data_IF_447573944164
#
_entry.id   IF_447573944164
#
_cell.length_a   1.000
_cell.length_b   1.000
_cell.length_c   1.000
_cell.angle_alpha   90.00
_cell.angle_beta   90.00
_cell.angle_gamma   90.00
#
_symmetry.space_group_name_H-M   'P 1'
#
loop_
_entity.id
_entity.type
_entity.pdbx_description
1 polymer ?
#
# COMPACT_ATOMS: atom_id res chain seq x y z
N UNK A 1 -16.31 -17.32 -10.91
CA UNK A 1 -14.50 -15.76 -10.89
C UNK A 1 -14.50 -16.57 -8.90
N UNK A 2 -13.36 -16.47 -8.93
CA UNK A 2 -12.56 -16.80 -7.27
C UNK A 2 -12.40 -15.51 -6.77
N UNK A 3 -11.92 -15.57 -5.47
CA UNK A 3 -11.34 -14.85 -4.46
C UNK A 3 -10.91 -15.03 -3.39
N UNK A 4 -10.04 -14.47 -2.79
CA UNK A 4 -9.19 -14.93 -1.48
C UNK A 4 -9.07 -13.63 -0.66
N UNK A 5 -9.48 -13.64 0.16
CA UNK A 5 -9.08 -12.11 1.74
C UNK A 5 -8.51 -12.93 2.53
N UNK A 6 -7.09 -12.46 3.16
CA UNK A 6 -6.67 -12.83 4.41
C UNK A 6 -6.23 -11.78 5.34
N UNK A 7 -6.62 -11.82 6.78
CA UNK A 7 -6.28 -11.34 7.66
C UNK A 7 -5.01 -11.94 8.13
N UNK A 8 -4.04 -10.47 8.13
CA UNK A 8 -2.82 -11.20 9.45
C UNK A 8 -2.14 -10.46 10.32
N UNK A 9 -2.02 -10.60 11.21
CA UNK A 9 -1.69 -10.12 12.49
C UNK A 9 0.04 -9.58 12.19
N UNK A 10 0.16 -8.13 12.32
CA UNK A 10 0.98 -7.63 12.22
C UNK A 10 2.62 -8.63 12.63
N UNK A 11 2.49 -8.62 14.03
CA UNK A 11 3.56 -8.66 15.07
C UNK A 11 3.69 -10.46 15.08
N UNK A 12 3.05 -11.07 14.82
CA UNK A 12 2.91 -12.69 14.50
C UNK A 12 3.18 -12.60 13.26
N UNK A 13 3.14 -12.00 12.14
CA UNK A 13 3.08 -12.76 10.98
C UNK A 13 2.22 -13.84 10.19
N UNK A 14 1.33 -14.01 11.08
CA UNK A 14 0.45 -15.34 11.16
C UNK A 14 -0.86 -14.48 10.64
N UNK A 15 -1.29 -15.77 9.64
CA UNK A 15 -2.66 -15.67 9.31
C UNK A 15 -3.99 -15.71 10.17
N UNK A 16 -4.57 -15.21 10.70
CA UNK A 16 -5.69 -14.90 11.62
C UNK A 16 -7.02 -15.23 11.42
N UNK A 17 -7.42 -15.64 9.66
CA UNK A 17 -8.18 -15.38 9.07
C UNK A 17 -8.48 -15.56 7.37
N UNK A 18 -9.10 -16.18 6.91
CA UNK A 18 -9.39 -16.25 5.55
C UNK A 18 -10.81 -16.62 5.13
N UNK A 19 -11.06 -15.69 4.24
CA UNK A 19 -12.30 -15.93 3.38
C UNK A 19 -12.08 -16.21 2.24
N UNK A 20 -12.31 -17.48 1.46
CA UNK A 20 -12.42 -17.60 0.02
C UNK A 20 -13.85 -17.71 -0.68
N UNK A 21 -14.38 -16.67 -1.52
CA UNK A 21 -15.06 -16.66 -1.96
C UNK A 21 -15.59 -17.15 -3.59
N UNK A 22 -16.59 -17.63 -4.10
CA UNK A 22 -16.32 -17.97 -5.43
C UNK A 22 -17.78 -17.75 -6.20
N UNK A 23 -17.86 -17.25 -7.24
CA UNK A 23 -19.04 -16.49 -7.72
C UNK A 23 -19.48 -17.57 -9.19
N UNK A 24 -18.68 -18.84 -8.81
CA UNK A 24 -19.18 -19.78 -10.07
C UNK A 24 -19.45 -21.21 -9.48
N UNK A 25 -20.37 -21.69 -9.67
CA UNK A 25 -20.57 -23.45 -9.48
C UNK A 25 -20.45 -24.13 -10.95
N UNK A 26 -20.14 -25.37 -11.17
CA UNK A 26 -20.15 -26.01 -12.26
C UNK A 26 -21.75 -26.73 -12.61
N UNK A 27 -21.92 -27.04 -11.53
CA UNK A 27 -23.58 -27.62 -11.16
C UNK A 27 -24.27 -26.89 -11.72
N UNK A 28 -24.70 -25.53 -11.12
CA UNK A 28 -25.82 -24.16 -11.59
C UNK A 28 -25.49 -23.97 -12.44
N UNK A 29 -23.96 -23.69 -13.27
CA UNK A 29 -24.00 -23.86 -14.81
C UNK A 29 -24.71 -24.95 -15.78
N UNK A 30 -24.06 -25.78 -15.04
CA UNK A 30 -25.04 -27.14 -15.96
C UNK A 30 -26.92 -26.99 -15.98
N UNK A 31 -27.33 -26.97 -14.03
CA UNK A 31 -28.20 -26.86 -14.26
C UNK A 31 -28.96 -25.63 -15.13
N UNK A 32 -28.48 -24.81 -15.07
CA UNK A 32 -28.90 -23.85 -16.30
C UNK A 32 -29.19 -23.91 -17.10
N UNK A 33 -28.30 -24.73 -18.25
CA UNK A 33 -28.55 -25.30 -19.44
C UNK A 33 -29.10 -25.92 -19.96
N UNK A 34 -30.08 -27.00 -19.05
CA UNK A 34 -30.90 -28.37 -18.65
C UNK A 34 -32.70 -27.67 -19.48
N UNK A 35 -33.34 -28.02 -20.51
CA UNK A 35 -34.66 -27.77 -20.29
C UNK A 35 -35.29 -28.11 -18.98
N UNK A 36 -36.18 -27.57 -18.86
CA UNK A 36 -37.15 -27.18 -17.50
C UNK A 36 -37.80 -28.69 -17.46
N UNK A 37 -37.52 -29.65 -16.65
CA UNK A 37 -37.95 -31.20 -16.06
C UNK A 37 -38.40 -31.49 -14.82
N UNK A 38 -38.64 -32.08 -14.75
CA UNK A 38 -38.99 -32.56 -13.31
C UNK A 38 -37.07 -33.18 -12.78
N UNK A 39 -36.66 -34.35 -13.24
CA UNK A 39 -35.35 -34.08 -13.51
C UNK A 39 -34.22 -32.77 -13.00
N UNK A 40 -34.28 -31.75 -13.65
CA UNK A 40 -33.52 -30.44 -13.42
C UNK A 40 -34.21 -29.76 -12.41
N UNK A 41 -35.15 -29.92 -11.96
CA UNK A 41 -35.97 -29.15 -10.29
C UNK A 41 -35.45 -30.31 -9.27
N UNK A 42 -35.44 -31.70 -9.34
CA UNK A 42 -35.07 -32.30 -8.70
C UNK A 42 -33.68 -32.06 -7.86
N UNK A 43 -33.00 -32.21 -8.82
CA UNK A 43 -31.31 -32.05 -9.21
C UNK A 43 -30.81 -30.55 -8.97
N UNK A 44 -31.42 -29.39 -9.39
CA UNK A 44 -31.25 -28.39 -8.60
C UNK A 44 -32.12 -27.97 -6.88
N UNK A 45 -32.97 -29.16 -6.41
CA UNK A 45 -33.52 -29.30 -4.98
C UNK A 45 -32.44 -29.69 -4.41
N UNK A 46 -31.33 -30.92 -4.50
CA UNK A 46 -30.61 -31.19 -3.80
C UNK A 46 -28.99 -30.68 -3.82
N UNK A 47 -28.95 -29.98 -4.97
CA UNK A 47 -27.69 -28.65 -5.13
C UNK A 47 -27.66 -28.26 -4.29
N UNK A 48 -26.43 -28.59 -3.25
CA UNK A 48 -25.29 -27.55 -2.39
C UNK A 48 -24.27 -26.50 -3.26
N UNK A 49 -25.06 -25.32 -3.26
CA UNK A 49 -23.81 -24.07 -3.88
C UNK A 49 -23.42 -23.94 -3.43
N UNK A 50 -21.84 -24.04 -3.97
CA UNK A 50 -20.11 -23.55 -3.42
C UNK A 50 -19.98 -22.13 -3.85
N UNK A 51 -20.91 -21.44 -4.87
CA UNK A 51 -21.02 -20.16 -5.08
C UNK A 51 -21.78 -19.19 -3.95
N UNK A 52 -20.88 -18.65 -2.88
CA UNK A 52 -21.45 -17.31 -2.14
C UNK A 52 -20.70 -16.30 -2.39
N UNK A 53 -20.98 -15.83 -3.51
CA UNK A 53 -20.58 -14.34 -3.92
C UNK A 53 -21.36 -13.96 -5.47
N UNK A 54 -21.93 -12.78 -5.26
CA UNK A 54 -22.39 -12.09 -5.89
C UNK A 54 -22.31 -10.97 -6.42
N UNK A 55 -21.63 -10.44 -7.47
CA UNK A 55 -21.39 -9.47 -8.12
C UNK A 55 -19.97 -9.16 -8.64
N UNK A 56 -19.29 -8.25 -9.05
CA UNK A 56 -17.56 -7.94 -9.63
C UNK A 56 -16.50 -8.39 -8.39
N UNK A 57 -15.20 -8.68 -9.15
CA UNK A 57 -14.10 -9.15 -8.86
C UNK A 57 -13.51 -8.00 -7.52
N UNK A 58 -13.63 -6.61 -8.22
CA UNK A 58 -13.75 -5.52 -7.28
C UNK A 58 -14.01 -5.39 -6.39
N UNK A 59 -15.61 -5.68 -6.15
CA UNK A 59 -16.42 -6.11 -4.77
C UNK A 59 -15.74 -7.26 -3.79
N UNK A 60 -15.11 -8.10 -4.01
CA UNK A 60 -14.77 -9.52 -3.22
C UNK A 60 -13.54 -8.90 -2.27
N UNK A 61 -12.97 -8.04 -2.10
CA UNK A 61 -11.84 -7.53 -1.50
C UNK A 61 -12.84 -7.27 -0.14
N UNK A 62 -13.70 -6.32 -0.50
CA UNK A 62 -14.58 -5.35 0.65
C UNK A 62 -15.77 -6.61 1.79
N UNK A 63 -15.68 -7.44 0.41
CA UNK A 63 -16.99 -7.98 1.41
C UNK A 63 -15.97 -9.02 2.18
N UNK A 64 -15.17 -9.88 1.72
CA UNK A 64 -14.31 -10.71 2.17
C UNK A 64 -13.74 -10.04 3.54
N UNK A 65 -13.50 -8.76 3.69
CA UNK A 65 -12.73 -8.08 4.96
C UNK A 65 -14.44 -7.79 5.96
N UNK A 66 -15.52 -7.62 5.35
CA UNK A 66 -16.36 -7.10 6.24
C UNK A 66 -16.69 -8.60 6.96
N UNK A 67 -16.86 -10.21 6.12
CA UNK A 67 -17.18 -10.94 6.26
C UNK A 67 -16.31 -11.48 7.71
N UNK A 68 -14.90 -11.29 7.51
CA UNK A 68 -14.08 -11.34 8.29
C UNK A 68 -13.89 -10.77 9.57
N UNK A 69 -14.17 -9.18 9.77
CA UNK A 69 -14.72 -8.60 10.99
C UNK A 69 -15.60 -8.99 11.86
N UNK A 70 -16.71 -9.14 11.07
CA UNK A 70 -18.12 -9.54 11.58
C UNK A 70 -17.55 -11.00 11.74
N UNK A 71 -17.22 -12.35 11.38
CA UNK A 71 -16.29 -13.21 11.96
C UNK A 71 -15.97 -13.15 12.92
N UNK A 72 -14.80 -12.24 13.06
CA UNK A 72 -14.03 -12.01 14.26
C UNK A 72 -15.02 -11.89 15.57
N UNK A 73 -16.02 -10.85 15.73
CA UNK A 73 -16.65 -10.36 16.75
C UNK A 73 -17.43 -11.66 16.62
N UNK A 74 -18.27 -12.52 16.11
CA UNK A 74 -19.40 -13.63 16.47
C UNK A 74 -18.66 -14.53 17.15
N UNK A 75 -17.68 -15.20 16.43
CA UNK A 75 -17.17 -16.05 17.05
C UNK A 75 -15.78 -16.32 17.94
N UNK A 76 -15.20 -15.19 18.11
CA UNK A 76 -14.37 -14.85 19.16
C UNK A 76 -14.03 -13.92 19.98
N UNK A 77 -15.32 -13.07 19.95
CA UNK A 77 -15.99 -11.67 20.66
C UNK A 77 -14.38 -10.80 20.60
N UNK A 78 -13.92 -10.63 19.22
CA UNK A 78 -12.89 -9.92 19.47
C UNK A 78 -13.09 -9.19 17.96
N UNK A 79 -12.27 -7.72 18.19
CA UNK A 79 -12.95 -6.45 17.44
C UNK A 79 -11.14 -6.32 16.85
N UNK A 80 -11.33 -6.22 15.73
CA UNK A 80 -10.30 -5.35 15.21
C UNK A 80 -10.24 -4.21 15.21
N UNK A 81 -9.17 -2.92 15.82
CA UNK A 81 -8.71 -1.66 16.35
C UNK A 81 -8.12 -1.56 14.94
N UNK A 82 -7.16 -2.00 14.32
CA UNK A 82 -5.93 -1.50 13.37
C UNK A 82 -6.25 -2.15 12.33
N UNK A 83 -6.38 -0.76 11.18
CA UNK A 83 -6.42 -1.49 9.38
C UNK A 83 -5.39 -1.54 8.68
N UNK A 84 -4.33 -2.25 8.13
CA UNK A 84 -3.47 -1.63 7.24
C UNK A 84 -3.58 -2.14 6.01
N UNK A 85 -3.87 -0.99 5.19
CA UNK A 85 -3.59 -1.25 3.56
C UNK A 85 -3.36 0.22 3.02
N UNK A 86 -4.16 0.09 1.72
CA UNK A 86 -3.73 0.54 0.00
C UNK A 86 -4.56 1.98 0.66
N UNK A 87 -3.87 3.41 0.31
CA UNK A 87 -4.50 4.55 0.68
C UNK A 87 -5.94 4.84 0.30
N UNK A 88 -6.29 4.09 -0.91
CA UNK A 88 -7.45 4.29 -1.40
C UNK A 88 -8.17 2.50 -1.35
N UNK A 89 -8.72 2.34 -0.24
CA UNK A 89 -9.34 0.91 0.00
C UNK A 89 -10.66 0.86 0.25
N UNK A 90 -11.83 0.21 -0.68
CA UNK A 90 -12.91 0.11 -0.26
C UNK A 90 -13.22 -0.75 0.91
N UNK A 91 -12.53 -1.67 0.94
CA UNK A 91 -12.19 -2.84 2.13
C UNK A 91 -12.23 -1.84 3.50
N UNK A 92 -11.19 -0.70 3.50
CA UNK A 92 -11.22 -0.07 4.88
C UNK A 92 -12.73 0.47 5.02
N UNK A 93 -13.42 1.11 3.64
CA UNK A 93 -14.74 1.72 3.64
C UNK A 93 -15.50 0.60 4.33
N UNK A 94 -15.64 -0.41 3.89
CA UNK A 94 -16.30 -1.55 4.61
C UNK A 94 -16.43 -2.18 5.62
N UNK A 95 -15.36 -1.72 6.19
CA UNK A 95 -15.20 -2.47 7.93
C UNK A 95 -14.99 -1.36 8.61
N UNK A 96 -15.05 0.36 8.53
CA UNK A 96 -14.52 1.06 9.73
C UNK A 96 -15.61 1.24 10.41
N UNK A 97 -16.82 1.20 10.44
CA UNK A 97 -18.37 0.60 10.76
C UNK A 97 -18.29 -0.30 11.69
N UNK A 98 -17.83 -1.55 11.48
CA UNK A 98 -17.99 -2.72 11.66
C UNK A 98 -18.30 -2.99 13.45
N UNK A 99 -17.52 -2.60 13.87
CA UNK A 99 -17.21 -2.84 15.39
C UNK A 99 -17.94 -1.67 16.05
N UNK A 100 -18.79 -0.37 15.97
CA UNK A 100 -18.79 0.67 16.25
C UNK A 100 -18.57 2.09 15.39
N UNK A 101 -19.35 2.94 15.31
CA UNK A 101 -19.13 4.36 14.58
C UNK A 101 -17.44 4.64 14.29
N UNK A 102 -16.46 4.41 13.57
CA UNK A 102 -15.06 5.05 13.22
C UNK A 102 -14.35 4.25 14.22
N UNK A 103 -14.49 2.96 14.68
CA UNK A 103 -13.83 2.24 15.58
C UNK A 103 -12.85 1.57 15.13
N UNK A 104 -12.19 1.68 14.12
CA UNK A 104 -11.12 1.09 13.24
C UNK A 104 -10.14 2.12 12.13
N UNK A 105 -9.17 1.94 13.40
CA UNK A 105 -7.68 3.08 12.70
C UNK A 105 -7.53 2.38 11.47
N UNK A 106 -7.46 3.28 10.34
CA UNK A 106 -6.62 3.14 9.22
C UNK A 106 -5.01 3.55 9.63
N UNK A 107 -3.90 2.54 9.02
CA UNK A 107 -2.71 2.54 8.97
C UNK A 107 -2.88 2.38 7.55
N UNK A 108 -1.19 3.24 7.03
CA UNK A 108 -0.72 2.77 5.62
C UNK A 108 1.05 2.26 5.73
N UNK A 109 0.86 1.50 4.36
CA UNK A 109 2.40 0.95 4.60
C UNK A 109 3.28 1.90 3.94
N UNK A 110 4.59 2.24 4.45
CA UNK A 110 5.14 3.26 3.92
C UNK A 110 5.90 3.09 2.33
N UNK A 111 5.61 2.07 1.66
CA UNK A 111 5.57 1.81 0.03
C UNK A 111 4.34 2.63 -0.50
N UNK A 112 3.31 2.78 -0.12
CA UNK A 112 2.23 3.44 -0.35
C UNK A 112 2.64 5.30 -0.46
N UNK A 113 2.77 5.45 0.96
CA UNK A 113 3.38 6.60 1.34
C UNK A 113 4.22 6.82 0.66
N UNK A 114 5.24 6.63 0.34
CA UNK A 114 6.21 6.90 -0.83
C UNK A 114 5.25 7.02 -2.47
N UNK A 115 5.08 6.00 -2.83
CA UNK A 115 4.07 6.05 -4.13
C UNK A 115 3.42 7.09 -4.23
N UNK A 116 2.76 7.77 -2.86
CA UNK A 116 1.99 8.93 -2.98
C UNK A 116 2.61 10.02 -3.79
N UNK A 117 4.03 10.31 -2.76
CA UNK A 117 4.88 11.61 -3.01
C UNK A 117 4.82 11.14 -4.34
N UNK A 118 5.69 10.58 -5.10
CA UNK A 118 5.77 10.03 -6.82
C UNK A 118 4.56 10.62 -7.41
N UNK A 119 3.49 10.32 -6.87
CA UNK A 119 1.75 10.77 -7.57
C UNK A 119 1.81 11.80 -7.50
N UNK A 120 2.31 13.01 -6.79
CA UNK A 120 1.87 14.24 -6.78
C UNK A 120 3.08 15.05 -7.27
N UNK A 121 4.31 14.35 -7.00
CA UNK A 121 4.76 15.27 -8.03
C UNK A 121 4.71 14.97 -9.68
N UNK A 122 4.41 14.19 -9.82
CA UNK A 122 3.71 13.80 -11.44
C UNK A 122 2.54 14.78 -12.15
N UNK A 123 1.82 14.78 -10.58
CA UNK A 123 0.57 15.80 -10.26
C UNK A 123 1.20 17.02 -10.75
N UNK A 124 1.77 17.42 -10.34
CA UNK A 124 2.41 18.65 -10.40
C UNK A 124 3.27 19.39 -11.52
N UNK A 125 4.49 18.08 -12.06
CA UNK A 125 4.29 18.26 -13.32
C UNK A 125 3.53 18.23 -14.29
N UNK A 126 2.88 17.77 -14.20
CA UNK A 126 1.96 17.55 -15.49
C UNK A 126 1.08 19.31 -15.64
N UNK A 127 0.41 19.48 -14.31
CA UNK A 127 -0.46 20.83 -14.35
C UNK A 127 0.73 22.06 -14.54
N UNK A 128 2.04 21.93 -14.02
CA UNK A 128 3.00 22.87 -14.24
C UNK A 128 4.30 22.75 -15.55
N UNK A 129 3.50 23.17 -16.87
CA UNK A 129 4.69 22.97 -18.16
C UNK A 129 5.63 23.35 -17.96
N UNK A 130 6.04 24.67 -17.24
CA UNK A 130 7.64 25.05 -16.71
C UNK A 130 8.53 23.98 -15.84
N UNK A 131 7.63 23.21 -14.86
CA UNK A 131 8.59 21.99 -14.75
C UNK A 131 8.48 20.82 -14.82
N UNK A 132 8.07 20.87 -16.29
CA UNK A 132 8.65 19.86 -17.12
C UNK A 132 9.77 19.72 -18.15
N UNK A 133 10.30 19.23 -18.25
CA UNK A 133 11.77 19.28 -19.32
C UNK A 133 12.95 18.73 -19.17
N UNK A 134 14.33 18.51 -20.00
CA UNK A 134 15.82 18.16 -19.49
C UNK A 134 16.30 19.12 -18.10
N UNK A 135 16.74 18.56 -17.26
CA UNK A 135 17.13 19.46 -16.40
C UNK A 135 16.05 19.85 -15.45
N UNK A 136 15.11 19.35 -15.35
CA UNK A 136 13.64 20.08 -14.32
C UNK A 136 13.62 18.68 -13.88
N UNK A 137 12.46 18.68 -13.22
CA UNK A 137 11.37 18.01 -12.19
C UNK A 137 11.05 16.36 -13.61
N UNK A 138 11.94 15.49 -13.89
CA UNK A 138 12.15 14.64 -14.67
C UNK A 138 11.50 13.19 -13.81
N UNK A 139 11.24 12.42 -14.59
CA UNK A 139 10.60 10.97 -13.38
C UNK A 139 11.75 10.49 -13.12
N UNK A 140 12.75 10.04 -13.62
CA UNK A 140 13.74 9.60 -12.64
C UNK A 140 14.14 10.80 -11.44
N UNK A 141 14.41 11.86 -11.18
CA UNK A 141 14.44 12.88 -10.07
C UNK A 141 13.37 12.27 -9.48
N UNK A 142 12.00 12.14 -9.97
CA UNK A 142 10.76 11.96 -9.14
C UNK A 142 10.89 10.66 -8.00
N UNK A 143 11.24 9.63 -8.84
CA UNK A 143 11.82 8.17 -8.47
C UNK A 143 12.70 8.25 -7.32
N UNK A 144 13.73 9.20 -7.55
CA UNK A 144 15.07 9.48 -6.48
C UNK A 144 14.28 9.75 -5.55
N UNK A 145 13.39 10.78 -5.57
CA UNK A 145 12.70 11.55 -4.43
C UNK A 145 11.94 10.49 -3.67
N UNK A 146 11.43 10.08 -4.55
CA UNK A 146 10.07 8.97 -3.56
C UNK A 146 10.84 7.95 -3.03
N UNK A 147 11.88 7.61 -3.31
CA UNK A 147 12.90 6.96 -2.72
C UNK A 147 13.71 6.80 -1.27
N UNK A 148 14.24 7.96 -1.16
CA UNK A 148 14.99 8.80 -0.52
C UNK A 148 13.50 9.14 0.85
N UNK A 149 12.17 9.51 0.16
CA UNK A 149 10.98 9.93 1.33
C UNK A 149 11.05 8.53 2.31
N UNK A 150 11.15 7.42 1.57
CA UNK A 150 10.97 6.20 2.11
C UNK A 150 12.54 5.93 3.11
N UNK A 151 13.46 6.31 2.73
CA UNK A 151 14.51 6.11 3.90
C UNK A 151 13.90 7.14 4.69
N UNK A 152 14.05 7.99 4.51
CA UNK A 152 13.50 9.17 5.62
C UNK A 152 12.41 8.53 6.95
N UNK A 153 11.34 8.03 6.31
CA UNK A 153 10.19 7.65 7.35
C UNK A 153 11.18 6.29 8.16
N UNK A 154 11.96 5.40 7.80
CA UNK A 154 12.19 4.22 8.00
C UNK A 154 13.32 4.34 8.71
N UNK A 155 14.24 5.70 8.84
CA UNK A 155 15.40 5.88 9.63
C UNK A 155 15.03 6.67 11.18
N UNK A 156 13.69 6.92 10.96
CA UNK A 156 12.59 8.04 11.68
C UNK A 156 11.82 7.53 12.37
N UNK A 157 11.63 6.19 12.75
CA UNK A 157 10.38 5.50 13.32
C UNK A 157 10.59 5.88 14.99
N UNK A 158 9.28 6.76 15.47
CA UNK A 158 9.06 7.39 16.55
C UNK A 158 9.82 8.67 16.16
N UNK A 159 10.51 9.52 15.53
CA UNK A 159 10.68 10.64 15.47
C UNK A 159 10.47 11.95 14.60
N UNK A 160 9.47 12.60 15.06
CA UNK A 160 9.00 13.49 13.74
C UNK A 160 10.02 14.65 13.43
N UNK A 161 10.40 14.90 14.34
CA UNK A 161 11.70 16.10 13.96
C UNK A 161 12.70 15.61 13.00
N UNK A 162 13.40 14.53 13.10
CA UNK A 162 14.54 13.44 12.61
C UNK A 162 13.81 12.91 11.05
N UNK A 163 12.25 12.73 11.07
CA UNK A 163 11.41 12.68 9.67
C UNK A 163 11.44 13.85 8.55
N UNK A 164 11.04 15.23 9.48
CA UNK A 164 11.16 16.42 8.79
C UNK A 164 13.10 17.11 7.89
N UNK A 165 13.51 16.89 8.84
CA UNK A 165 14.53 17.23 8.79
C UNK A 165 15.45 16.03 7.91
N UNK A 166 15.01 14.74 7.60
CA UNK A 166 15.58 13.94 6.80
C UNK A 166 14.85 14.17 5.32
N UNK A 167 13.35 14.67 5.40
CA UNK A 167 12.81 14.65 4.14
C UNK A 167 13.38 16.05 3.51
N UNK A 168 13.58 17.13 4.52
CA UNK A 168 14.03 18.36 3.67
C UNK A 168 15.47 18.22 3.16
N UNK A 169 16.52 16.89 3.61
CA UNK A 169 17.48 16.40 2.75
C UNK A 169 17.36 16.04 2.18
N UNK A 170 16.77 14.94 1.89
CA UNK A 170 16.71 14.07 0.71
C UNK A 170 16.23 15.21 -0.58
N UNK A 171 15.47 16.18 -0.54
CA UNK A 171 15.57 17.03 -1.52
C UNK A 171 16.71 17.99 -1.74
N UNK A 172 17.93 18.15 -1.31
CA UNK A 172 18.95 18.95 -1.21
C UNK A 172 20.05 17.88 -1.88
N UNK A 173 19.98 16.59 -1.15
CA UNK A 173 20.75 15.44 -1.81
C UNK A 173 20.54 14.99 -3.21
N UNK A 174 18.91 14.93 -3.92
CA UNK A 174 18.22 14.83 -5.13
C UNK A 174 18.80 16.00 -5.72
N UNK A 175 18.92 17.14 -5.31
CA UNK A 175 19.65 18.38 -5.81
C UNK A 175 20.71 18.69 -6.43
N UNK A 176 21.88 17.71 -5.70
CA UNK A 176 23.05 17.99 -5.58
C UNK A 176 24.03 17.58 -6.81
N UNK A 177 24.66 18.30 -7.29
CA UNK A 177 25.84 18.25 -8.55
C UNK A 177 26.97 18.36 -8.10
N UNK A 178 28.05 17.79 -8.82
CA UNK A 178 29.17 17.90 -8.63
C UNK A 178 29.42 19.73 -8.66
N UNK A 179 28.84 20.26 -9.01
CA UNK A 179 28.98 21.66 -9.14
C UNK A 179 28.72 21.92 -7.70
N UNK A 180 27.45 21.98 -7.76
CA UNK A 180 26.75 22.62 -6.48
C UNK A 180 26.58 21.03 -5.98
N UNK A 181 27.46 20.93 -4.48
CA UNK A 181 26.98 20.22 -3.79
C UNK A 181 25.96 20.51 -2.55
N UNK A 182 25.20 19.43 -2.75
CA UNK A 182 23.62 19.94 -1.22
C UNK A 182 23.52 19.10 -0.22
N UNK A 183 24.89 18.50 0.04
CA UNK A 183 25.15 17.13 0.98
C UNK A 183 25.14 17.64 3.01
N UNK A 184 24.70 19.34 3.00
CA UNK A 184 24.97 20.10 4.01
C UNK A 184 23.46 19.21 5.31
N UNK A 185 22.46 19.24 4.69
CA UNK A 185 21.54 19.00 5.07
C UNK A 185 21.57 17.31 5.57
N UNK A 186 22.38 16.92 4.60
CA UNK A 186 22.26 14.90 4.89
C UNK A 186 22.91 14.63 6.11
N UNK A 187 22.35 13.91 7.20
CA UNK A 187 22.80 13.00 8.59
C UNK A 187 24.55 13.31 8.43
N UNK A 188 25.21 13.24 9.30
CA UNK A 188 26.72 13.26 9.38
C UNK A 188 26.75 11.45 9.96
N UNK A 189 27.76 11.24 10.03
CA UNK A 189 28.24 10.09 10.51
C UNK A 189 28.32 8.57 9.27
N UNK A 190 28.98 7.42 10.25
CA UNK A 190 29.03 6.23 9.42
C UNK A 190 28.14 5.61 8.81
N UNK A 191 27.30 5.87 9.68
CA UNK A 191 25.75 5.39 9.36
C UNK A 191 24.77 6.47 8.62
N UNK A 192 24.85 7.35 8.30
CA UNK A 192 24.52 8.16 6.97
C UNK A 192 23.87 7.59 5.59
N UNK A 193 22.56 7.35 5.50
CA UNK A 193 22.29 7.11 4.54
C UNK A 193 23.09 7.98 3.07
N UNK A 194 23.72 9.15 2.98
CA UNK A 194 24.38 9.73 2.04
C UNK A 194 25.62 9.93 2.20
N UNK A 195 26.06 9.02 1.09
CA UNK A 195 27.38 8.26 0.77
C UNK A 195 28.26 9.47 1.05
N UNK A 196 27.90 10.49 0.34
CA UNK A 196 28.95 11.79 0.41
C UNK A 196 29.12 12.34 2.02
N UNK A 197 28.32 11.97 3.04
CA UNK A 197 28.68 12.36 4.63
C UNK A 197 29.67 11.32 5.60
N UNK A 198 28.60 9.97 4.80
CA UNK A 198 29.85 8.34 5.29
C UNK A 198 31.27 8.88 4.73
N UNK A 199 31.15 9.33 3.57
CA UNK A 199 33.05 9.51 3.47
C UNK A 199 33.60 10.55 3.57
N UNK A 200 33.53 11.79 3.95
CA UNK A 200 33.75 13.00 5.01
C UNK A 200 33.61 12.10 6.47
N UNK A 201 32.84 11.71 6.85
CA UNK A 201 33.08 10.84 8.42
C UNK A 201 33.92 9.46 8.28
N UNK A 202 34.66 8.46 7.04
CA UNK A 202 35.69 8.12 6.91
C UNK A 202 36.93 8.65 6.75
N UNK A 203 37.29 9.89 6.84
CA UNK A 203 38.58 10.38 6.08
C UNK A 203 38.70 10.31 4.83
N UNK A 204 37.41 9.93 4.01
CA UNK A 204 37.70 9.59 2.44
C UNK A 204 37.50 10.87 1.40
N UNK A 205 38.27 11.02 0.31
CA UNK A 205 37.30 11.92 -0.90
C UNK A 205 35.55 11.84 -1.31
N UNK A 206 34.96 12.24 -0.77
CA UNK A 206 33.62 11.79 -1.31
C UNK A 206 33.61 12.30 -3.02
N UNK A 207 32.66 11.59 -3.45
CA UNK A 207 32.39 11.99 -5.08
C UNK A 207 30.54 12.13 -4.61
N UNK A 208 30.43 12.68 -6.45
CA UNK A 208 28.86 12.98 -6.59
C UNK A 208 28.31 11.89 -7.79
N UNK A 209 27.79 11.41 -7.44
CA UNK A 209 26.76 10.27 -8.33
C UNK A 209 26.05 10.71 -9.50
N UNK A 210 25.54 12.24 -9.44
CA UNK A 210 24.40 12.54 -9.71
C UNK A 210 24.68 13.65 -10.40
N UNK A 211 23.74 14.02 -11.28
CA UNK A 211 23.99 15.67 -11.79
C UNK A 211 22.65 16.73 -11.41
N UNK A 212 22.60 16.33 -10.16
CA UNK A 212 21.29 17.43 -9.63
C UNK A 212 19.88 17.71 -10.38
N UNK A 213 19.67 18.98 -10.46
CA UNK A 213 18.33 19.33 -10.84
C UNK A 213 18.51 19.89 -11.56
#
# INVERSE_FOLDING_TARGET
MNGCVAALSVDTGKVVDIEIMSSYCPTCRKISKMPRSIESETFAADHVCHSNFQGSALKMEAVGATRIFQRSIVKRGLKYAHYYGDGDSKGFISVKDTCGKDSVTKYECIRHVQKRVGARLRKLKSKNKNLSGKSKLTDSFIDRLQNYYGIAVRSNVGNLSGLQQNVIAALFHCSSSVEKPMHGQCPIGKDSWCYYQRALSCGKKPNEKYNGL
#
